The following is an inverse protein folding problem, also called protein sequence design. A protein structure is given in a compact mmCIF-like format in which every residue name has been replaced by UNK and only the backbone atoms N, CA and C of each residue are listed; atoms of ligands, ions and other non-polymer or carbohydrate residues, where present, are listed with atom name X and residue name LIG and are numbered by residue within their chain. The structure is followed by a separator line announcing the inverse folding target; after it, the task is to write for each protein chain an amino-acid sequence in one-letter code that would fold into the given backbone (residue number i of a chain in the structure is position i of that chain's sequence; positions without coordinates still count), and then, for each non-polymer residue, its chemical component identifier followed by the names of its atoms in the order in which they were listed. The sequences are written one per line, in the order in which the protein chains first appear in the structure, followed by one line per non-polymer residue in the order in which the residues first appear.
data_IF_042968670635
#
_entry.id   IF_042968670635
#
_cell.length_a   1.000
_cell.length_b   1.000
_cell.length_c   1.000
_cell.angle_alpha   90.00
_cell.angle_beta   90.00
_cell.angle_gamma   90.00
#
_symmetry.space_group_name_H-M   'P 1'
#
loop_
_entity.id
_entity.type
_entity.pdbx_description
1 polymer ?
#
# COMPACT_ATOMS: atom_id res chain seq x y z
N UNK A 1 0.14 17.42 38.21
CA UNK A 1 -0.17 17.96 36.87
C UNK A 1 0.62 16.87 35.88
N UNK A 2 -0.15 15.54 35.75
CA UNK A 2 -0.32 15.00 34.50
C UNK A 2 -1.71 14.09 34.73
N UNK A 3 -2.38 15.00 33.77
CA UNK A 3 -3.86 14.63 33.66
C UNK A 3 -4.33 15.64 32.78
N UNK A 4 -3.52 16.13 32.41
CA UNK A 4 -4.43 17.40 31.00
C UNK A 4 -3.60 17.22 29.98
N UNK A 5 -3.17 15.87 29.12
CA UNK A 5 -3.14 15.49 27.86
C UNK A 5 -4.48 15.02 26.86
N UNK A 6 -4.58 14.11 27.77
CA UNK A 6 -5.46 13.15 26.90
C UNK A 6 -7.56 13.95 26.72
N UNK A 7 -7.46 14.84 26.85
CA UNK A 7 -9.10 15.41 26.11
C UNK A 7 -8.72 16.12 24.98
N UNK A 8 -7.79 16.91 24.21
CA UNK A 8 -7.77 17.29 23.07
C UNK A 8 -7.42 16.50 22.20
N UNK A 9 -7.49 15.19 21.99
CA UNK A 9 -7.20 14.49 21.19
C UNK A 9 -8.67 13.57 20.98
N UNK A 10 -9.17 13.70 21.74
CA UNK A 10 -10.78 13.31 20.83
C UNK A 10 -11.66 14.05 20.50
N UNK A 11 -11.48 15.80 20.24
CA UNK A 11 -12.19 16.84 20.01
C UNK A 11 -11.77 16.88 18.43
N UNK A 12 -10.42 16.79 18.49
CA UNK A 12 -9.99 16.83 16.40
C UNK A 12 -10.15 16.19 15.96
N UNK A 13 -10.33 14.08 16.21
CA UNK A 13 -11.11 13.64 15.71
C UNK A 13 -12.79 13.30 15.82
N UNK A 14 -13.60 14.23 16.28
CA UNK A 14 -14.93 14.64 15.76
C UNK A 14 -15.10 15.76 15.34
N UNK A 15 -14.18 16.74 14.97
CA UNK A 15 -14.26 17.89 13.87
C UNK A 15 -13.72 17.28 12.20
N UNK A 16 -13.64 16.54 12.46
CA UNK A 16 -12.57 15.93 10.79
C UNK A 16 -14.02 14.75 10.66
N UNK A 17 -14.63 14.31 11.70
CA UNK A 17 -15.22 13.63 11.22
C UNK A 17 -17.16 14.37 11.05
N UNK A 18 -17.03 15.46 11.39
CA UNK A 18 -18.02 16.82 10.82
C UNK A 18 -17.75 17.66 9.75
N UNK A 19 -16.40 17.88 9.41
CA UNK A 19 -15.78 18.52 8.32
C UNK A 19 -16.69 17.54 6.62
N UNK A 20 -16.68 16.17 7.00
CA UNK A 20 -16.73 15.44 5.85
C UNK A 20 -18.42 15.40 5.25
N UNK A 21 -19.40 15.95 6.34
CA UNK A 21 -20.76 16.06 5.96
C UNK A 21 -21.17 17.47 5.27
N UNK A 22 -20.56 18.00 5.38
CA UNK A 22 -20.55 19.51 4.70
C UNK A 22 -19.77 20.43 3.63
N UNK A 23 -18.88 18.97 2.92
CA UNK A 23 -17.93 19.56 1.81
C UNK A 23 -18.90 18.82 0.47
N UNK A 24 -20.11 19.22 -0.01
CA UNK A 24 -20.33 19.32 -1.29
C UNK A 24 -19.64 19.88 -2.59
N UNK A 25 -18.72 18.87 -2.18
CA UNK A 25 -17.53 19.63 -3.40
C UNK A 25 -18.05 18.95 -4.30
N UNK A 26 -19.22 19.33 -5.23
CA UNK A 26 -18.99 19.02 -6.39
C UNK A 26 -18.19 18.63 -7.24
N UNK A 27 -18.15 17.29 -8.02
CA UNK A 27 -16.56 17.45 -8.70
C UNK A 27 -17.04 18.03 -9.94
N UNK A 28 -16.50 19.09 -10.19
CA UNK A 28 -16.74 20.06 -11.66
C UNK A 28 -17.03 18.95 -12.52
N UNK A 29 -18.44 19.08 -13.25
CA UNK A 29 -18.45 18.53 -14.43
C UNK A 29 -17.81 18.20 -15.60
N UNK A 30 -16.86 17.45 -15.48
CA UNK A 30 -15.94 16.81 -16.74
C UNK A 30 -16.82 16.76 -17.89
N UNK A 31 -16.99 17.92 -18.75
CA UNK A 31 -16.69 18.12 -19.86
C UNK A 31 -17.11 17.19 -20.62
N UNK A 32 -17.55 16.39 -21.24
CA UNK A 32 -17.41 15.11 -21.69
C UNK A 32 -16.50 15.57 -23.04
N UNK A 33 -15.37 16.06 -23.42
CA UNK A 33 -14.49 15.90 -24.28
C UNK A 33 -13.91 14.25 -24.47
N UNK A 34 -14.70 13.84 -25.18
CA UNK A 34 -14.09 12.16 -25.29
C UNK A 34 -12.34 12.19 -25.25
N UNK A 35 -11.75 11.00 -25.09
CA UNK A 35 -10.50 10.84 -25.52
C UNK A 35 -10.22 11.33 -27.02
N UNK A 36 -9.51 12.05 -26.97
CA UNK A 36 -9.24 12.54 -27.99
C UNK A 36 -7.82 11.43 -28.77
N UNK A 37 -7.49 10.94 -29.73
CA UNK A 37 -6.16 10.57 -30.17
C UNK A 37 -5.08 11.18 -30.21
N UNK A 38 -4.08 10.71 -30.45
CA UNK A 38 -2.87 11.39 -31.36
C UNK A 38 -3.14 11.86 -32.43
N UNK A 39 -3.34 10.98 -33.66
CA UNK A 39 -4.12 11.30 -35.06
C UNK A 39 -4.56 12.68 -35.09
N UNK A 40 -6.03 12.58 -34.19
CA UNK A 40 -7.02 13.56 -34.06
C UNK A 40 -6.41 14.75 -33.55
N UNK A 41 -5.84 15.11 -32.83
CA UNK A 41 -4.81 16.16 -32.12
C UNK A 41 -4.46 16.57 -33.08
N UNK A 42 -2.77 15.67 -33.58
CA UNK A 42 -2.30 16.94 -34.81
C UNK A 42 -2.63 16.64 -36.42
N UNK A 43 -4.09 16.26 -36.15
CA UNK A 43 -4.52 16.84 -37.55
C UNK A 43 -5.57 18.04 -37.81
N UNK A 44 -6.42 18.24 -36.31
CA UNK A 44 -6.66 19.47 -35.43
C UNK A 44 -5.64 20.47 -35.37
N UNK A 45 -4.66 20.76 -34.95
CA UNK A 45 -3.34 21.42 -35.14
C UNK A 45 -2.85 21.44 -36.38
N UNK A 46 -2.45 20.80 -37.30
CA UNK A 46 -1.81 20.85 -38.90
C UNK A 46 -3.16 22.10 -39.38
N UNK A 47 -4.51 22.09 -39.50
CA UNK A 47 -5.01 22.71 -39.42
C UNK A 47 -5.40 23.89 -38.96
N UNK A 48 -5.47 24.29 -37.98
CA UNK A 48 -5.22 25.88 -37.38
C UNK A 48 -3.89 26.53 -37.63
N UNK A 49 -2.54 25.69 -37.87
CA UNK A 49 -1.30 26.26 -38.07
C UNK A 49 -1.49 26.46 -39.87
N UNK A 50 -2.33 26.15 -41.05
CA UNK A 50 -1.99 25.90 -42.30
C UNK A 50 -3.07 26.97 -42.51
N UNK A 51 -3.97 27.84 -41.55
CA UNK A 51 -4.99 28.71 -41.92
C UNK A 51 -4.14 29.71 -41.32
N UNK A 52 -3.13 29.93 -40.33
CA UNK A 52 -2.37 30.57 -39.86
C UNK A 52 -1.02 31.25 -40.76
N UNK A 53 -0.84 30.39 -42.34
CA UNK A 53 0.39 30.58 -43.13
C UNK A 53 1.24 29.87 -42.77
N UNK A 54 1.13 28.38 -41.70
CA UNK A 54 2.42 27.73 -40.85
C UNK A 54 2.05 26.72 -41.55
N UNK A 55 2.65 25.85 -42.70
CA UNK A 55 3.36 24.64 -42.99
C UNK A 55 4.28 23.61 -42.30
N UNK A 56 3.46 22.12 -42.08
CA UNK A 56 3.95 21.63 -41.16
C UNK A 56 4.42 20.43 -42.08
N UNK A 57 5.91 19.80 -42.36
CA UNK A 57 5.95 18.96 -43.16
C UNK A 57 5.81 17.66 -42.20
N UNK A 58 5.54 16.62 -43.57
CA UNK A 58 4.74 15.33 -42.84
C UNK A 58 5.80 14.15 -42.33
N UNK A 59 6.83 14.92 -41.90
CA UNK A 59 7.70 14.18 -41.12
C UNK A 59 7.55 14.67 -39.62
N UNK A 60 7.53 16.20 -39.41
CA UNK A 60 7.28 16.92 -38.24
C UNK A 60 5.86 16.32 -37.82
N UNK A 61 4.89 16.56 -38.68
CA UNK A 61 3.20 15.92 -38.74
C UNK A 61 3.10 14.02 -37.52
N UNK A 62 4.18 13.59 -38.24
CA UNK A 62 4.80 12.27 -37.90
C UNK A 62 5.03 12.22 -36.59
N UNK A 63 6.06 13.24 -36.23
CA UNK A 63 7.38 12.82 -35.07
C UNK A 63 6.51 13.55 -34.12
N UNK A 64 5.27 14.25 -34.03
CA UNK A 64 4.45 14.86 -32.93
C UNK A 64 2.93 13.96 -32.61
N UNK A 65 2.79 13.02 -33.53
CA UNK A 65 1.96 11.77 -33.46
C UNK A 65 2.58 10.76 -33.10
N UNK A 66 3.78 10.10 -33.05
CA UNK A 66 4.81 9.30 -32.31
C UNK A 66 4.78 9.87 -31.11
N UNK A 67 5.38 10.89 -30.70
CA UNK A 67 5.72 11.93 -29.52
C UNK A 67 4.38 11.78 -28.61
N UNK A 68 3.11 11.94 -29.03
CA UNK A 68 1.89 11.90 -28.17
C UNK A 68 1.74 10.46 -28.08
N UNK A 69 1.47 9.69 -28.74
CA UNK A 69 1.23 8.42 -28.63
C UNK A 69 1.99 7.35 -27.54
N UNK A 70 3.63 7.88 -27.68
CA UNK A 70 4.22 7.21 -27.07
C UNK A 70 4.11 8.01 -25.70
N UNK A 71 3.66 9.35 -25.37
CA UNK A 71 3.44 9.94 -24.15
C UNK A 71 2.26 9.57 -23.52
N UNK A 72 1.27 8.77 -24.24
CA UNK A 72 0.07 8.50 -23.84
C UNK A 72 0.74 7.07 -22.65
N UNK A 73 0.95 6.26 -23.66
CA UNK A 73 1.51 5.09 -23.79
C UNK A 73 2.80 4.71 -22.40
N UNK A 74 3.42 6.29 -21.57
CA UNK A 74 4.30 6.61 -20.58
C UNK A 74 3.54 6.47 -19.90
N UNK A 75 2.20 6.94 -19.68
CA UNK A 75 1.60 7.41 -18.26
C UNK A 75 0.96 5.88 -17.93
N UNK A 76 0.08 5.18 -19.30
CA UNK A 76 -0.14 4.20 -19.00
C UNK A 76 0.22 3.14 -18.22
N UNK A 77 1.55 2.61 -18.85
CA UNK A 77 2.53 1.57 -18.21
C UNK A 77 3.18 2.58 -16.91
N UNK A 78 2.91 3.66 -16.60
CA UNK A 78 3.69 4.23 -14.90
C UNK A 78 2.60 3.88 -14.50
N UNK A 79 1.54 4.03 -14.83
CA UNK A 79 0.11 3.82 -13.53
C UNK A 79 -0.06 2.39 -13.40
N UNK A 80 0.47 1.19 -14.55
CA UNK A 80 0.65 -0.26 -14.13
C UNK A 80 1.37 -0.64 -13.22
N UNK A 81 2.94 0.47 -13.16
CA UNK A 81 3.84 0.16 -12.28
C UNK A 81 3.67 0.37 -11.09
N UNK A 82 2.82 1.18 -11.02
CA UNK A 82 2.62 2.14 -9.76
C UNK A 82 1.75 1.04 -9.02
N UNK A 83 0.49 0.33 -9.43
CA UNK A 83 -0.44 -0.65 -8.87
C UNK A 83 0.04 -2.09 -8.78
N UNK A 84 1.14 -2.24 -9.29
CA UNK A 84 1.83 -3.64 -9.08
C UNK A 84 2.40 -3.28 -8.04
N UNK A 85 3.88 -2.18 -8.01
CA UNK A 85 4.39 -1.89 -7.11
C UNK A 85 3.62 -1.85 -5.88
N UNK A 86 2.39 -1.43 -5.35
CA UNK A 86 1.43 -0.87 -4.64
C UNK A 86 1.02 -2.88 -4.21
N UNK A 87 0.99 -3.44 -5.39
CA UNK A 87 0.79 -4.98 -4.64
C UNK A 87 1.54 -5.74 -4.34
N UNK A 88 3.00 -5.48 -5.04
CA UNK A 88 4.22 -6.26 -4.16
C UNK A 88 4.36 -5.25 -2.85
N UNK A 89 4.26 -4.13 -2.51
CA UNK A 89 4.68 -3.75 -0.96
C UNK A 89 3.83 -4.04 0.30
N UNK A 90 2.63 -4.99 -0.48
CA UNK A 90 1.44 -5.26 0.05
C UNK A 90 2.24 -6.64 0.42
N UNK A 91 1.99 -7.59 -0.15
CA UNK A 91 2.69 -8.63 -0.33
C UNK A 91 3.78 -8.83 0.28
N UNK A 92 4.91 -8.21 0.00
CA UNK A 92 6.32 -7.99 1.43
C UNK A 92 5.50 -7.54 2.79
N UNK A 93 4.76 -7.28 3.12
CA UNK A 93 4.24 -6.94 4.44
C UNK A 93 3.21 -7.88 5.22
N UNK A 94 2.88 -8.23 4.07
CA UNK A 94 2.04 -9.81 4.79
C UNK A 94 3.00 -11.08 4.77
N UNK A 95 3.90 -10.93 4.46
CA UNK A 95 4.81 -12.19 4.40
C UNK A 95 5.57 -11.70 5.60
N UNK A 96 6.43 -10.38 5.87
CA UNK A 96 7.11 -10.27 7.29
C UNK A 96 6.34 -9.96 8.28
N UNK A 97 4.39 -9.78 8.78
CA UNK A 97 3.89 -9.79 9.31
C UNK A 97 3.57 -11.61 9.81
N UNK A 98 3.58 -12.62 8.74
CA UNK A 98 3.54 -13.92 8.71
C UNK A 98 4.89 -14.57 9.59
N UNK A 99 5.75 -13.78 8.74
CA UNK A 99 7.31 -14.40 9.58
C UNK A 99 7.19 -14.27 11.12
N UNK A 100 6.95 -12.69 10.92
CA UNK A 100 6.89 -12.12 12.81
C UNK A 100 5.89 -12.97 13.79
N UNK A 101 4.92 -13.42 13.26
CA UNK A 101 4.12 -14.37 13.98
C UNK A 101 4.68 -15.56 14.86
N UNK A 102 6.16 -15.78 13.86
CA UNK A 102 6.53 -17.28 14.84
C UNK A 102 7.70 -16.82 15.32
N UNK A 103 7.87 -15.25 15.55
CA UNK A 103 9.12 -15.15 16.65
C UNK A 103 8.60 -15.27 17.97
N UNK A 104 9.66 -15.67 18.88
CA UNK A 104 9.45 -16.27 20.04
C UNK A 104 9.10 -14.69 21.52
N UNK A 105 8.14 -14.69 21.72
CA UNK A 105 7.36 -13.49 22.28
C UNK A 105 8.35 -13.00 23.83
N UNK A 106 9.35 -13.66 23.71
CA UNK A 106 10.36 -13.47 25.56
C UNK A 106 11.82 -13.24 24.93
N UNK A 107 12.22 -13.86 24.01
CA UNK A 107 13.84 -13.23 23.34
C UNK A 107 13.75 -12.62 22.10
N UNK A 108 12.43 -12.32 21.58
CA UNK A 108 12.30 -11.81 20.18
C UNK A 108 13.46 -11.49 19.32
N UNK A 109 14.09 -13.29 19.38
CA UNK A 109 15.28 -13.46 18.14
C UNK A 109 14.88 -14.59 17.59
N UNK A 110 14.33 -15.70 18.34
CA UNK A 110 14.48 -17.11 18.32
C UNK A 110 12.80 -17.29 17.20
N UNK A 111 12.88 -18.23 16.10
CA UNK A 111 11.49 -18.61 15.83
C UNK A 111 10.80 -19.05 17.18
N UNK A 112 9.26 -19.73 17.03
CA UNK A 112 8.76 -20.16 17.81
C UNK A 112 8.51 -21.97 17.20
N UNK A 113 9.09 -23.11 17.81
CA UNK A 113 9.31 -24.35 17.47
C UNK A 113 8.90 -25.60 18.68
N UNK A 114 8.35 -25.28 19.83
CA UNK A 114 8.22 -25.66 21.53
C UNK A 114 6.82 -25.18 21.73
N UNK A 115 5.83 -25.79 22.20
CA UNK A 115 4.98 -25.99 22.84
C UNK A 115 5.26 -25.88 24.45
N UNK A 116 4.24 -25.36 25.49
CA UNK A 116 4.14 -25.93 26.19
C UNK A 116 2.83 -27.00 26.82
N UNK A 117 3.24 -28.00 27.73
CA UNK A 117 2.41 -28.93 27.91
C UNK A 117 1.99 -28.11 29.19
N UNK A 118 0.43 -28.32 29.88
CA UNK A 118 -0.84 -28.48 29.33
C UNK A 118 -1.72 -27.14 28.14
N UNK A 119 -0.94 -26.23 28.93
CA UNK A 119 -1.75 -24.58 28.21
C UNK A 119 -1.41 -24.47 26.75
N UNK A 120 -0.48 -25.07 25.77
CA UNK A 120 -0.23 -25.33 24.64
C UNK A 120 0.62 -23.77 23.36
N UNK A 121 0.96 -22.85 24.79
CA UNK A 121 1.24 -21.94 24.52
C UNK A 121 2.94 -22.18 23.71
N UNK A 122 3.49 -21.38 22.95
CA UNK A 122 4.38 -21.14 22.07
C UNK A 122 5.47 -20.44 22.75
N UNK A 123 6.79 -21.26 22.39
CA UNK A 123 8.62 -20.58 22.98
C UNK A 123 9.38 -21.18 21.95
N UNK A 124 10.25 -20.12 21.45
CA UNK A 124 11.86 -21.08 21.08
C UNK A 124 12.40 -22.04 22.34
N UNK A 125 12.97 -22.82 21.27
CA UNK A 125 13.99 -24.18 22.65
C UNK A 125 14.63 -23.63 24.11
N UNK A 126 15.32 -22.65 23.44
CA UNK A 126 15.85 -21.31 24.81
C UNK A 126 15.26 -20.89 25.51
N UNK A 127 14.02 -20.67 25.49
CA UNK A 127 12.85 -19.74 26.31
C UNK A 127 12.19 -20.97 27.00
N UNK A 128 11.59 -21.66 26.37
CA UNK A 128 11.31 -22.95 26.72
C UNK A 128 11.70 -23.93 27.84
N UNK A 129 13.39 -24.09 27.74
CA UNK A 129 14.03 -24.93 28.44
C UNK A 129 14.35 -24.12 29.80
N UNK A 130 14.20 -22.60 29.83
CA UNK A 130 14.46 -21.88 31.29
C UNK A 130 13.39 -21.67 31.99
N UNK A 131 12.19 -22.05 31.73
CA UNK A 131 10.93 -21.90 32.41
C UNK A 131 10.57 -23.14 33.25
N UNK A 132 10.34 -23.18 34.47
CA UNK A 132 9.41 -24.07 35.15
C UNK A 132 7.50 -23.67 35.19
N UNK A 133 7.18 -22.43 34.47
CA UNK A 133 5.94 -21.96 34.50
C UNK A 133 6.04 -20.98 32.86
N UNK A 134 4.86 -21.55 32.17
CA UNK A 134 4.18 -20.61 31.49
C UNK A 134 4.23 -18.88 31.57
N UNK A 135 5.27 -18.38 30.64
CA UNK A 135 5.70 -17.08 30.76
C UNK A 135 4.21 -16.33 30.69
N UNK A 136 2.96 -16.75 29.64
CA UNK A 136 1.76 -16.14 29.63
C UNK A 136 1.17 -16.42 30.46
N UNK A 137 0.77 -18.08 30.79
CA UNK A 137 -0.92 -18.06 31.85
C UNK A 137 -0.29 -18.80 33.28
N UNK A 138 0.73 -18.50 33.17
CA UNK A 138 1.55 -19.29 34.52
C UNK A 138 1.66 -20.70 34.64
N UNK A 139 0.86 -21.24 33.79
CA UNK A 139 0.47 -23.07 34.35
C UNK A 139 1.92 -23.37 34.75
N UNK A 140 1.81 -24.55 35.51
CA UNK A 140 3.16 -25.50 35.57
C UNK A 140 3.69 -25.86 34.00
N UNK A 141 4.83 -26.20 33.26
CA UNK A 141 5.25 -26.47 32.77
C UNK A 141 5.14 -28.37 33.02
N UNK A 142 4.73 -29.45 32.35
CA UNK A 142 4.70 -30.52 32.74
C UNK A 142 5.59 -31.06 31.60
N UNK A 143 6.07 -31.21 30.34
CA UNK A 143 6.89 -31.15 29.00
C UNK A 143 6.76 -30.09 28.51
N UNK A 144 8.00 -29.90 27.44
CA UNK A 144 7.78 -29.21 26.40
C UNK A 144 7.63 -30.17 24.77
N UNK A 145 6.29 -29.92 23.80
CA UNK A 145 6.93 -30.57 22.54
C UNK A 145 7.23 -29.88 21.54
N UNK A 146 7.88 -30.33 20.98
CA UNK A 146 8.32 -29.93 19.38
C UNK A 146 7.27 -29.32 18.07
N UNK A 147 7.22 -28.39 17.77
CA UNK A 147 6.29 -28.24 16.63
C UNK A 147 7.13 -27.42 15.57
N UNK A 148 6.11 -27.59 14.33
CA UNK A 148 6.76 -27.70 12.69
C UNK A 148 5.57 -26.61 12.49
N UNK A 149 6.35 -25.88 11.84
CA UNK A 149 5.73 -24.84 10.63
C UNK A 149 4.73 -25.95 9.44
N UNK A 150 3.82 -25.14 9.09
CA UNK A 150 3.48 -25.85 7.59
C UNK A 150 3.92 -25.75 6.56
#
# INVERSE_FOLDING_TARGET
MVAVVGSLAHSMFTILSRAFRYGHWQPNKELQYGRVSAAELVQAVHEMLSTAGVNMDVEKQSLLQTTLTLQEQLKESQATLLLEQEKSDMAAKEADSAKAAWICRVCLTNEVDNTIVPCGHVLCRRCSSAVSRCPFCRLQVTKTMRIFRP
#
